data_IF_972493085834
#
_entry.id   IF_972493085834
#
_cell.length_a   1.000
_cell.length_b   1.000
_cell.length_c   1.000
_cell.angle_alpha   90.00
_cell.angle_beta   90.00
_cell.angle_gamma   90.00
#
_symmetry.space_group_name_H-M   'P 1'
#
loop_
_entity.id
_entity.type
_entity.pdbx_description
1 polymer ?
#
# COMPACT_ATOMS: atom_id res chain seq x y z
N UNK A 1 -54.25 15.84 -7.15
CA UNK A 1 -53.88 16.31 -6.03
C UNK A 1 -53.98 16.50 -5.32
N UNK A 2 -54.87 15.65 -4.23
CA UNK A 2 -54.60 15.00 -2.34
C UNK A 2 -53.77 14.52 -2.24
N UNK A 3 -53.07 13.24 -2.97
CA UNK A 3 -52.09 12.10 -3.16
C UNK A 3 -51.03 13.04 -3.27
N UNK A 4 -50.65 14.15 -4.14
CA UNK A 4 -49.44 14.71 -4.32
C UNK A 4 -48.72 15.11 -2.95
N UNK A 5 -49.82 15.93 -2.33
CA UNK A 5 -49.76 16.48 -0.83
C UNK A 5 -48.77 15.33 0.19
N UNK A 6 -50.07 14.67 0.40
CA UNK A 6 -49.49 13.10 0.77
C UNK A 6 -48.20 12.52 0.73
N UNK A 7 -47.53 12.52 -0.61
CA UNK A 7 -45.92 12.01 -0.54
C UNK A 7 -45.39 13.30 -0.53
N UNK A 8 -45.43 14.33 -0.49
CA UNK A 8 -44.85 15.75 -0.40
C UNK A 8 -44.68 15.55 1.26
N UNK A 9 -45.56 15.34 2.02
CA UNK A 9 -45.69 15.50 3.41
C UNK A 9 -44.80 14.34 3.93
N UNK A 10 -44.79 13.02 3.49
CA UNK A 10 -44.44 11.63 3.58
C UNK A 10 -42.63 11.80 3.49
N UNK A 11 -42.51 12.30 2.16
CA UNK A 11 -40.79 13.21 1.82
C UNK A 11 -39.88 13.66 2.83
N UNK A 12 -41.03 15.00 3.39
CA UNK A 12 -40.52 15.94 3.93
C UNK A 12 -40.49 15.39 5.50
N UNK A 13 -40.82 14.17 5.96
CA UNK A 13 -41.12 13.60 7.12
C UNK A 13 -39.76 12.53 7.06
N UNK A 14 -39.57 11.95 5.30
CA UNK A 14 -38.75 11.17 5.55
C UNK A 14 -36.89 11.56 5.68
N UNK A 15 -36.83 12.86 5.34
CA UNK A 15 -35.76 13.88 5.16
C UNK A 15 -35.42 13.76 6.86
N UNK A 16 -36.73 14.53 7.35
CA UNK A 16 -36.83 15.10 9.18
C UNK A 16 -36.03 13.73 9.76
N UNK A 17 -36.69 12.68 8.87
CA UNK A 17 -35.86 11.42 10.04
C UNK A 17 -34.48 11.33 9.91
N UNK A 18 -33.79 11.49 9.11
CA UNK A 18 -32.58 12.12 8.67
C UNK A 18 -31.41 12.47 10.41
N UNK A 19 -32.24 13.61 11.53
CA UNK A 19 -32.12 14.19 12.18
C UNK A 19 -31.77 12.72 13.42
N UNK A 20 -32.44 11.39 13.25
CA UNK A 20 -32.16 10.51 14.19
C UNK A 20 -31.26 9.50 14.07
N UNK A 21 -30.48 9.82 12.89
CA UNK A 21 -28.91 9.51 12.94
C UNK A 21 -28.18 9.99 12.98
N UNK A 22 -26.55 9.36 13.49
CA UNK A 22 -25.27 10.43 14.77
C UNK A 22 -25.10 10.90 13.12
N UNK A 23 -24.18 11.86 14.04
CA UNK A 23 -23.51 13.26 12.96
C UNK A 23 -21.90 12.59 12.64
N UNK A 24 -21.62 11.64 13.48
CA UNK A 24 -20.81 11.52 12.88
C UNK A 24 -20.56 9.83 12.62
N UNK A 25 -20.01 9.52 11.58
CA UNK A 25 -19.76 8.03 11.07
C UNK A 25 -18.60 7.79 11.49
N UNK A 26 -18.75 6.76 12.37
CA UNK A 26 -16.96 5.62 12.76
C UNK A 26 -17.55 4.10 12.38
N UNK A 27 -16.82 3.41 11.80
CA UNK A 27 -16.54 1.79 11.71
C UNK A 27 -14.98 1.40 11.50
N UNK A 28 -15.11 0.54 11.95
CA UNK A 28 -13.79 -0.33 12.27
C UNK A 28 -14.04 -2.00 11.26
N UNK A 29 -13.09 -2.02 10.69
CA UNK A 29 -12.78 -3.84 10.25
C UNK A 29 -11.15 -4.37 10.98
N UNK A 30 -11.45 -5.40 11.33
CA UNK A 30 -10.26 -6.03 11.53
C UNK A 30 -10.09 -7.31 10.78
N UNK A 31 -8.95 -7.56 11.19
CA UNK A 31 -8.15 -9.61 10.03
C UNK A 31 -7.07 -9.49 10.94
N UNK A 32 -6.68 -10.62 11.17
CA UNK A 32 -5.63 -11.52 11.47
C UNK A 32 -4.83 -11.76 10.66
N UNK A 33 -3.60 -11.23 10.10
CA UNK A 33 -2.46 -11.67 9.40
C UNK A 33 -1.29 -12.37 10.00
N UNK A 34 -0.90 -13.62 9.43
CA UNK A 34 -0.09 -14.24 10.14
C UNK A 34 1.48 -14.20 9.51
N UNK A 35 1.59 -13.05 10.21
CA UNK A 35 2.94 -11.91 9.95
C UNK A 35 3.16 -11.27 11.35
N UNK A 36 4.24 -11.48 11.79
CA UNK A 36 4.73 -9.83 12.83
C UNK A 36 4.34 -8.43 12.76
N UNK A 37 3.57 -7.80 13.77
CA UNK A 37 3.35 -6.49 13.37
C UNK A 37 4.56 -5.40 12.79
N UNK A 38 6.02 -5.77 12.89
CA UNK A 38 7.46 -5.28 12.10
C UNK A 38 6.67 -5.68 10.80
N UNK A 39 6.26 -6.79 10.64
CA UNK A 39 6.12 -7.07 8.62
C UNK A 39 4.93 -6.34 8.19
N UNK A 40 4.06 -5.81 8.85
CA UNK A 40 3.14 -5.52 8.48
C UNK A 40 2.84 -3.86 8.26
N UNK A 41 3.48 -3.21 9.52
CA UNK A 41 3.59 -2.13 9.68
C UNK A 41 4.38 -1.12 8.47
N UNK A 42 4.98 -1.62 7.93
CA UNK A 42 5.87 -0.60 6.25
C UNK A 42 4.77 -0.81 5.46
N UNK A 43 3.35 -1.20 5.72
CA UNK A 43 2.65 -1.13 4.51
C UNK A 43 1.27 -0.33 4.95
N UNK A 44 1.35 0.28 6.04
CA UNK A 44 0.62 1.18 6.32
C UNK A 44 0.87 2.66 6.81
N UNK A 45 2.48 2.62 6.94
CA UNK A 45 3.27 3.38 7.26
C UNK A 45 3.80 4.05 5.85
N UNK A 46 4.17 3.70 5.17
CA UNK A 46 4.60 4.16 3.75
C UNK A 46 3.23 4.09 2.46
N UNK A 47 3.09 5.37 2.29
CA UNK A 47 1.76 5.82 0.98
C UNK A 47 2.18 4.08 -0.64
N UNK A 48 3.30 4.93 -0.61
CA UNK A 48 3.65 3.89 -1.89
C UNK A 48 3.29 2.12 -1.60
N UNK A 49 3.64 1.89 -0.36
CA UNK A 49 3.25 0.07 -0.04
C UNK A 49 1.44 0.20 0.73
N UNK A 50 1.13 1.66 0.72
CA UNK A 50 -0.39 1.66 1.26
C UNK A 50 -1.20 1.12 -0.53
N UNK A 51 -0.74 2.18 -1.36
CA UNK A 51 -1.04 2.37 -2.79
C UNK A 51 -1.18 1.01 -3.29
N UNK A 52 -0.45 -0.19 -3.24
CA UNK A 52 -0.20 -1.54 -3.91
C UNK A 52 -1.19 -2.72 -3.21
N UNK A 53 -1.68 -2.28 -2.07
CA UNK A 53 -3.27 -3.27 -1.77
C UNK A 53 -4.54 -2.02 -1.69
N UNK A 54 -3.90 -1.18 -1.81
CA UNK A 54 -5.54 0.13 -1.58
C UNK A 54 -6.66 -0.74 -2.54
N UNK A 55 -7.59 -0.34 -1.65
CA UNK A 55 -9.17 -0.76 -2.83
C UNK A 55 -9.53 -0.29 -3.74
N UNK A 56 -9.14 1.79 -3.07
CA UNK A 56 -8.97 2.35 -4.34
C UNK A 56 -8.47 2.43 -5.54
N UNK A 57 -7.18 2.03 -5.49
CA UNK A 57 -6.13 2.00 -6.86
C UNK A 57 -6.94 1.43 -8.11
N UNK A 58 -7.43 0.81 -7.74
CA UNK A 58 -8.38 -0.09 -9.44
C UNK A 58 -9.62 0.85 -9.98
N UNK A 59 -9.70 1.31 -8.90
CA UNK A 59 -11.77 1.94 -9.39
C UNK A 59 -11.42 2.95 -10.88
N UNK A 60 -10.68 3.44 -10.89
CA UNK A 60 -9.94 4.41 -11.64
C UNK A 60 -8.99 4.73 -12.40
N UNK A 61 -9.14 4.07 -13.68
CA UNK A 61 -7.49 3.88 -14.46
C UNK A 61 -6.74 5.02 -14.38
N UNK A 62 -7.65 6.44 -14.79
CA UNK A 62 -6.97 7.76 -14.82
C UNK A 62 -6.83 8.51 -13.78
N UNK A 63 -6.85 7.86 -12.21
CA UNK A 63 -6.68 7.84 -11.27
C UNK A 63 -5.15 8.78 -11.22
N UNK A 64 -4.88 10.17 -10.82
CA UNK A 64 -3.21 10.50 -10.25
C UNK A 64 -2.74 10.57 -9.47
N UNK A 65 -1.69 9.93 -8.83
CA UNK A 65 -1.46 10.02 -7.63
C UNK A 65 0.02 10.36 -7.44
N UNK A 66 0.41 11.46 -6.24
CA UNK A 66 1.27 12.61 -6.59
C UNK A 66 1.53 12.23 -4.47
N UNK A 67 3.14 12.16 -4.62
CA UNK A 67 3.35 11.56 -3.27
C UNK A 67 4.45 13.23 -2.97
N UNK A 68 4.10 13.34 -1.55
CA UNK A 68 5.30 14.87 -0.54
C UNK A 68 5.27 14.39 0.71
N UNK A 69 6.18 14.91 0.89
CA UNK A 69 6.80 14.81 1.97
C UNK A 69 7.73 13.64 2.46
N UNK A 70 7.94 13.04 4.00
CA UNK A 70 8.86 12.23 3.87
C UNK A 70 8.41 10.82 3.03
N UNK A 71 9.02 9.88 2.60
CA UNK A 71 9.02 8.76 1.90
C UNK A 71 7.99 7.40 3.21
N UNK A 72 8.01 7.89 4.17
CA UNK A 72 7.03 7.44 5.56
C UNK A 72 7.20 7.95 6.70
N UNK A 73 5.92 7.74 7.55
CA UNK A 73 6.17 8.01 8.93
C UNK A 73 5.38 9.29 8.38
N UNK A 74 5.18 10.04 10.12
CA UNK A 74 4.59 11.31 10.17
C UNK A 74 4.81 12.81 9.29
N UNK A 75 4.31 13.47 8.31
CA UNK A 75 4.50 14.26 7.39
C UNK A 75 4.66 13.53 6.17
N UNK A 76 4.38 12.12 5.74
CA UNK A 76 4.11 11.36 4.65
C UNK A 76 2.83 12.10 4.26
N UNK A 77 2.99 12.36 2.76
CA UNK A 77 1.53 12.57 2.17
C UNK A 77 1.34 12.34 0.79
N UNK A 78 0.22 11.68 0.57
CA UNK A 78 -0.28 10.98 -0.98
C UNK A 78 -1.55 11.94 -1.52
N UNK A 79 -1.75 13.17 -2.29
CA UNK A 79 -3.11 13.30 -3.04
C UNK A 79 -3.23 12.24 -4.38
N UNK A 80 -4.93 12.96 -4.71
CA UNK A 80 -4.89 11.78 -5.98
C UNK A 80 -5.75 12.95 -6.40
N UNK A 81 -6.06 12.79 -7.96
CA UNK A 81 -6.98 13.08 -8.81
C UNK A 81 -7.22 12.59 -10.09
N UNK A 82 -8.93 12.20 -9.51
CA UNK A 82 -9.49 11.42 -11.11
C UNK A 82 -10.01 12.46 -11.90
N UNK A 83 -10.01 11.82 -13.15
CA UNK A 83 -10.63 12.68 -14.44
C UNK A 83 -11.89 12.70 -14.18
N UNK A 84 -12.62 11.62 -13.75
CA UNK A 84 -13.94 11.25 -13.47
C UNK A 84 -14.27 12.01 -12.21
N UNK A 85 -15.37 12.70 -11.95
CA UNK A 85 -16.02 13.01 -11.06
C UNK A 85 -16.54 12.83 -9.74
N UNK A 86 -16.50 10.96 -10.10
CA UNK A 86 -17.00 10.05 -9.26
C UNK A 86 -15.74 9.99 -8.11
N UNK A 87 -14.66 9.71 -8.07
CA UNK A 87 -13.74 9.39 -7.46
C UNK A 87 -13.38 10.58 -6.74
N UNK A 88 -13.62 11.67 -7.56
CA UNK A 88 -13.04 13.35 -7.18
C UNK A 88 -11.56 13.39 -6.77
N UNK A 89 -11.05 14.12 -6.19
CA UNK A 89 -10.04 14.24 -5.83
C UNK A 89 -9.64 14.81 -4.21
N UNK A 90 -8.48 14.49 -3.70
CA UNK A 90 -8.22 14.51 -2.26
C UNK A 90 -6.58 14.39 -1.60
N UNK A 91 -6.36 14.48 -0.41
CA UNK A 91 -5.32 13.85 0.20
C UNK A 91 -5.02 13.54 1.37
N UNK A 92 -4.57 12.80 1.58
CA UNK A 92 -4.45 11.78 2.71
C UNK A 92 -2.48 11.98 3.29
N UNK A 93 -2.62 12.02 4.91
CA UNK A 93 -1.28 12.88 5.39
C UNK A 93 -1.28 11.97 6.47
N UNK A 94 0.29 11.21 6.79
CA UNK A 94 0.30 10.47 8.40
C UNK A 94 0.20 11.75 9.07
N UNK A 95 -0.69 11.85 10.13
CA UNK A 95 -0.07 12.39 10.99
C UNK A 95 0.09 12.33 12.38
N UNK A 96 0.46 10.90 12.53
CA UNK A 96 0.87 10.53 14.14
C UNK A 96 1.33 8.83 13.76
N UNK A 97 2.44 8.28 14.28
CA UNK A 97 3.00 6.82 13.83
C UNK A 97 3.52 6.66 15.17
N UNK A 98 3.12 5.08 15.57
CA UNK A 98 3.96 4.50 16.81
C UNK A 98 4.58 3.61 16.17
N UNK A 99 5.86 2.87 16.09
CA UNK A 99 6.60 1.80 15.42
C UNK A 99 5.75 0.47 15.36
N UNK A 100 5.29 -0.42 14.59
CA UNK A 100 4.54 -1.55 14.63
C UNK A 100 3.33 -1.61 15.48
N UNK A 101 2.73 -0.39 16.10
CA UNK A 101 1.30 -0.33 16.53
C UNK A 101 0.37 0.63 15.90
N UNK A 102 0.88 1.69 15.65
CA UNK A 102 0.00 2.12 14.92
C UNK A 102 0.02 3.75 14.11
N UNK A 103 -0.65 3.65 13.56
CA UNK A 103 -0.59 4.88 12.12
C UNK A 103 -2.25 5.55 11.80
N UNK A 104 -2.35 6.80 12.15
CA UNK A 104 -3.30 7.70 12.35
C UNK A 104 -2.95 9.24 10.90
N UNK A 105 -4.28 8.66 10.16
CA UNK A 105 -3.82 9.93 9.13
C UNK A 105 -5.30 10.78 8.37
N UNK A 106 -4.99 11.90 8.40
CA UNK A 106 -6.09 12.55 8.56
C UNK A 106 -6.64 12.79 6.38
N UNK A 107 -7.75 12.71 5.96
CA UNK A 107 -7.98 12.61 4.95
C UNK A 107 -8.93 13.81 4.39
N UNK A 108 -8.42 14.59 3.22
CA UNK A 108 -8.94 16.12 2.89
C UNK A 108 -9.60 15.35 1.31
N UNK A 109 -10.99 15.77 1.21
CA UNK A 109 -11.53 15.67 -0.21
C UNK A 109 -11.89 16.81 -0.44
N UNK A 110 -11.84 16.84 -2.37
CA UNK A 110 -12.06 17.84 -2.92
C UNK A 110 -13.47 18.86 -2.47
N UNK A 111 -14.12 18.42 -1.86
CA UNK A 111 -15.57 18.56 -1.68
C UNK A 111 -15.33 19.51 -0.25
N UNK A 112 -14.52 19.64 0.40
CA UNK A 112 -13.94 20.27 1.90
C UNK A 112 -14.37 19.39 2.84
N UNK A 113 -14.76 18.00 2.93
CA UNK A 113 -15.03 17.47 3.89
C UNK A 113 -13.41 16.64 4.07
N UNK A 114 -13.53 16.14 5.78
CA UNK A 114 -12.20 15.78 6.02
C UNK A 114 -12.89 14.23 6.77
N UNK A 115 -11.65 13.40 7.15
CA UNK A 115 -12.34 12.33 8.09
C UNK A 115 -10.84 12.18 8.63
N UNK A 116 -10.73 10.95 9.29
CA UNK A 116 -9.55 10.44 10.25
C UNK A 116 -9.61 9.03 9.91
N UNK A 117 -8.32 8.99 9.42
CA UNK A 117 -8.46 6.99 9.35
C UNK A 117 -7.16 6.25 10.32
N UNK A 118 -7.37 5.55 11.16
CA UNK A 118 -6.01 4.71 12.21
C UNK A 118 -5.91 3.30 11.53
N UNK A 119 -4.52 2.98 11.52
CA UNK A 119 -4.64 1.19 11.78
C UNK A 119 -3.95 1.20 12.96
N UNK A 120 -4.41 0.03 13.81
CA UNK A 120 -4.47 -0.73 14.88
C UNK A 120 -3.01 -1.69 15.27
N UNK A 121 -1.92 -2.08 15.54
CA UNK A 121 -1.58 -2.88 15.31
C UNK A 121 -1.71 -4.00 16.25
N UNK A 122 -2.01 -5.26 16.22
CA UNK A 122 -1.75 -6.02 18.02
C UNK A 122 -1.16 -7.19 18.04
N UNK A 123 0.16 -7.43 18.80
CA UNK A 123 0.72 -8.89 18.12
C UNK A 123 -0.36 -9.65 18.70
N UNK A 124 -1.13 -11.06 18.08
CA UNK A 124 -1.62 -11.64 18.14
C UNK A 124 -0.85 -13.76 18.00
N UNK A 125 -0.28 -14.22 19.01
CA UNK A 125 0.38 -15.48 18.35
C UNK A 125 1.50 -15.16 17.77
N UNK A 126 2.30 -15.55 16.92
CA UNK A 126 2.78 -15.37 15.55
C UNK A 126 2.62 -14.20 14.81
N UNK A 127 1.34 -13.44 14.75
CA UNK A 127 1.27 -13.01 13.89
C UNK A 127 0.58 -11.45 14.33
N UNK A 128 -0.46 -10.90 13.42
CA UNK A 128 -1.25 -9.28 14.09
C UNK A 128 -2.42 -9.44 13.74
N UNK A 129 -2.95 -8.89 14.83
CA UNK A 129 -4.55 -8.50 14.61
C UNK A 129 -4.46 -6.99 14.19
N UNK A 130 -4.94 -6.74 13.11
CA UNK A 130 -4.77 -5.33 12.23
C UNK A 130 -5.82 -4.81 12.69
N UNK A 131 -6.78 -3.78 12.61
CA UNK A 131 -7.74 -2.90 12.53
C UNK A 131 -7.80 -1.53 11.89
N UNK A 132 -8.18 -1.48 10.98
CA UNK A 132 -8.79 -0.06 10.37
C UNK A 132 -9.83 0.27 10.39
N UNK A 133 -9.55 1.37 11.64
CA UNK A 133 -10.82 2.36 11.68
C UNK A 133 -10.75 4.11 10.63
N UNK A 134 -12.18 4.28 10.80
CA UNK A 134 -12.51 5.52 10.18
C UNK A 134 -13.28 6.33 11.34
N UNK A 135 -13.06 7.86 11.06
CA UNK A 135 -14.06 8.46 11.60
C UNK A 135 -14.43 10.23 10.54
N UNK A 136 -15.27 10.17 10.77
CA UNK A 136 -15.98 11.46 9.99
C UNK A 136 -17.11 12.02 10.51
N UNK A 137 -17.10 13.45 10.58
CA UNK A 137 -17.96 14.51 10.63
C UNK A 137 -18.40 14.66 9.04
N UNK A 138 -20.41 14.38 9.30
CA UNK A 138 -21.28 14.07 7.72
C UNK A 138 -21.72 15.49 7.84
N UNK A 139 -21.48 16.28 9.22
CA UNK A 139 -22.34 18.00 9.23
C UNK A 139 -23.31 17.41 9.85
N UNK A 140 -24.17 18.76 9.87
CA UNK A 140 -25.21 18.58 10.65
C UNK A 140 -26.67 18.62 10.42
N UNK A 141 -26.86 18.66 8.93
CA UNK A 141 -28.62 18.61 7.90
C UNK A 141 -28.30 16.85 8.11
N UNK A 142 -30.16 17.02 8.06
CA UNK A 142 -30.76 15.70 7.68
C UNK A 142 -29.86 15.00 6.25
N UNK A 143 -29.74 15.54 5.25
CA UNK A 143 -29.24 14.71 4.18
C UNK A 143 -27.96 14.44 4.24
N UNK A 144 -27.36 15.16 5.00
CA UNK A 144 -26.08 14.56 5.00
C UNK A 144 -26.22 13.22 6.07
N UNK A 145 -26.62 13.10 7.37
CA UNK A 145 -26.76 12.24 8.18
C UNK A 145 -27.41 10.69 7.48
N UNK A 146 -28.63 11.08 6.51
CA UNK A 146 -28.50 9.98 5.20
C UNK A 146 -27.82 9.66 4.44
N UNK A 147 -26.62 10.59 4.18
CA UNK A 147 -25.41 10.16 3.42
C UNK A 147 -24.12 9.56 4.33
N UNK A 148 -24.30 9.62 5.48
CA UNK A 148 -23.08 9.26 6.51
C UNK A 148 -23.19 7.48 6.28
N UNK A 149 -25.02 7.18 6.21
CA UNK A 149 -25.47 5.80 6.07
C UNK A 149 -24.31 4.97 5.16
N UNK A 150 -24.89 5.65 3.80
CA UNK A 150 -24.23 5.07 2.35
C UNK A 150 -22.34 5.24 2.56
N UNK A 151 -21.67 6.30 3.06
CA UNK A 151 -20.58 6.43 3.38
C UNK A 151 -20.42 5.37 4.01
N UNK A 152 -20.60 5.16 5.33
CA UNK A 152 -20.67 3.85 6.74
C UNK A 152 -20.24 2.29 5.59
N UNK A 153 -21.77 2.13 4.98
CA UNK A 153 -21.39 0.76 4.17
C UNK A 153 -20.44 0.74 2.75
N UNK A 154 -20.22 1.37 2.28
CA UNK A 154 -19.27 1.50 1.16
C UNK A 154 -17.66 1.78 1.61
N UNK A 155 -17.10 2.27 2.95
CA UNK A 155 -16.21 2.41 3.25
C UNK A 155 -15.75 1.15 3.96
N UNK A 156 -16.89 0.95 5.12
CA UNK A 156 -16.81 -0.75 5.52
C UNK A 156 -16.27 -1.93 4.42
N UNK A 157 -17.16 -2.08 3.34
CA UNK A 157 -16.71 -2.65 2.63
C UNK A 157 -15.46 -2.58 1.88
N UNK A 158 -15.36 -1.33 1.33
CA UNK A 158 -13.92 -1.10 1.01
C UNK A 158 -12.74 -1.48 1.63
N UNK A 159 -13.07 -1.41 3.19
CA UNK A 159 -12.15 -1.75 4.21
C UNK A 159 -11.65 -2.91 4.59
N UNK A 160 -13.06 -4.01 4.06
CA UNK A 160 -12.37 -5.56 4.46
C UNK A 160 -12.21 -6.16 3.29
N UNK A 161 -12.22 -5.53 2.00
CA UNK A 161 -11.71 -5.69 0.45
C UNK A 161 -10.05 -5.28 1.05
N UNK A 162 -9.69 -4.13 1.10
CA UNK A 162 -8.34 -3.85 1.49
C UNK A 162 -7.66 -4.55 2.38
N UNK A 163 -7.63 -4.91 3.36
CA UNK A 163 -7.62 -6.15 4.68
C UNK A 163 -7.38 -7.00 3.83
N UNK A 164 -8.20 -7.58 3.51
CA UNK A 164 -8.03 -8.96 2.53
C UNK A 164 -6.55 -9.01 1.64
N UNK A 165 -6.54 -7.50 0.75
CA UNK A 165 -5.90 -7.94 -0.34
C UNK A 165 -4.50 -7.73 0.57
N UNK A 166 -4.12 -7.30 1.42
CA UNK A 166 -3.23 -6.92 2.63
C UNK A 166 -2.79 -8.16 3.05
N UNK A 167 -3.56 -8.93 3.69
CA UNK A 167 -3.17 -10.09 3.94
C UNK A 167 -2.61 -11.01 3.20
N UNK A 168 -3.50 -11.35 1.84
CA UNK A 168 -2.89 -11.83 0.70
C UNK A 168 -1.63 -11.85 0.08
N UNK A 169 -1.14 -10.50 -0.05
CA UNK A 169 -0.60 -9.82 -0.31
C UNK A 169 1.35 -10.05 0.53
N UNK A 170 1.02 -9.84 1.97
CA UNK A 170 1.83 -10.81 2.73
C UNK A 170 2.01 -11.93 2.92
N UNK A 171 1.13 -12.43 3.18
CA UNK A 171 0.86 -14.11 3.28
C UNK A 171 1.92 -15.39 2.11
N UNK A 172 1.52 -14.96 0.56
CA UNK A 172 1.92 -15.61 -0.66
C UNK A 172 3.01 -15.15 -0.37
N UNK A 173 3.89 -13.97 -0.03
CA UNK A 173 5.71 -13.43 -0.43
C UNK A 173 6.27 -14.95 0.06
N UNK A 174 5.79 -15.91 1.44
CA UNK A 174 6.41 -16.75 1.84
C UNK A 174 6.42 -18.22 0.94
N UNK A 175 5.45 -18.45 0.57
CA UNK A 175 5.19 -19.57 -0.05
C UNK A 175 5.86 -19.71 -1.40
N UNK A 176 6.50 -18.72 -1.99
CA UNK A 176 8.07 -18.48 -3.44
C UNK A 176 9.31 -18.72 -2.72
N UNK A 177 9.39 -18.38 -1.51
CA UNK A 177 10.28 -18.77 -0.64
C UNK A 177 10.87 -20.12 -0.19
N UNK A 178 9.81 -20.87 -0.10
CA UNK A 178 9.72 -22.11 0.78
C UNK A 178 9.70 -23.13 -0.72
N UNK A 179 9.39 -22.92 -2.13
CA UNK A 179 9.14 -23.76 -3.55
C UNK A 179 11.16 -23.61 -3.91
N UNK A 180 11.51 -22.55 -4.10
CA UNK A 180 13.34 -22.71 -4.60
C UNK A 180 13.73 -23.72 -3.65
N UNK A 181 13.60 -23.35 -2.17
CA UNK A 181 14.29 -24.05 -1.48
C UNK A 181 13.91 -25.78 -1.36
N UNK A 182 12.60 -26.50 -1.83
CA UNK A 182 12.43 -27.64 -2.33
C UNK A 182 12.97 -28.23 -3.44
N UNK A 183 13.26 -27.85 -4.62
CA UNK A 183 13.32 -28.01 -5.95
C UNK A 183 15.07 -27.94 -5.90
N UNK A 184 16.10 -27.62 -5.05
CA UNK A 184 17.30 -26.79 -4.45
C UNK A 184 17.99 -28.57 -4.02
N UNK A 185 17.00 -28.81 -2.92
CA UNK A 185 17.41 -30.51 -2.09
C UNK A 185 16.84 -31.72 -2.54
N UNK A 186 16.27 -31.32 -3.93
CA UNK A 186 15.68 -32.64 -4.70
C UNK A 186 16.80 -32.86 -5.68
N UNK A 187 17.13 -32.04 -6.02
CA UNK A 187 18.52 -32.20 -7.07
C UNK A 187 19.97 -32.90 -6.67
N UNK A 188 20.14 -33.21 -5.48
CA UNK A 188 21.41 -33.34 -5.00
C UNK A 188 21.42 -34.90 -4.16
N UNK A 189 20.60 -35.58 -4.24
CA UNK A 189 20.76 -37.12 -3.99
C UNK A 189 20.62 -38.10 -5.13
N UNK A 190 20.53 -37.87 -6.24
CA UNK A 190 20.91 -39.08 -7.53
C UNK A 190 21.93 -39.00 -8.16
N UNK A 191 23.42 -38.79 -7.71
CA UNK A 191 24.26 -38.95 -8.31
C UNK A 191 25.40 -40.06 -7.33
N UNK A 192 25.14 -40.79 -7.34
CA UNK A 192 26.09 -41.95 -6.73
C UNK A 192 25.90 -43.25 -6.71
N UNK A 193 26.00 -44.13 -8.32
CA UNK A 193 26.16 -45.48 -7.78
C UNK A 193 26.82 -45.77 -9.16
N UNK A 194 27.55 -46.57 -9.68
CA UNK A 194 27.96 -47.18 -10.43
C UNK A 194 28.72 -46.49 -11.69
N UNK A 195 30.23 -47.07 -11.65
CA UNK A 195 30.68 -48.27 -11.98
C UNK A 195 32.36 -48.25 -12.31
N UNK A 196 33.36 -48.80 -11.41
CA UNK A 196 34.11 -49.15 -11.92
C UNK A 196 34.62 -49.82 -13.33
N UNK A 197 35.39 -49.53 -14.21
CA UNK A 197 36.61 -50.50 -14.34
C UNK A 197 37.31 -49.25 -15.93
N UNK A 198 38.75 -49.62 -16.01
CA UNK A 198 39.35 -49.53 -17.27
C UNK A 198 40.26 -48.10 -17.48
N UNK A 199 41.26 -47.94 -17.06
CA UNK A 199 42.89 -47.19 -17.70
C UNK A 199 43.06 -48.17 -18.95
N UNK A 200 43.56 -47.44 -19.40
CA UNK A 200 44.53 -47.51 -19.67
C UNK A 200 45.35 -45.81 -20.44
N UNK A 201 46.59 -45.62 -19.85
CA UNK A 201 47.85 -44.62 -20.27
C UNK A 201 47.74 -44.10 -21.39
N UNK A 202 48.03 -43.24 -21.59
CA UNK A 202 50.08 -42.57 -22.78
C UNK A 202 49.49 -40.95 -23.14
N UNK A 203 50.63 -40.50 -22.25
CA UNK A 203 51.41 -39.30 -22.69
C UNK A 203 51.54 -38.34 -23.87
N UNK A 204 51.63 -37.42 -23.01
CA UNK A 204 52.26 -36.30 -23.66
C UNK A 204 51.91 -35.19 -23.87
N UNK A 205 51.95 -33.87 -23.80
CA UNK A 205 53.03 -32.68 -24.39
C UNK A 205 51.59 -31.58 -24.82
N UNK A 206 52.44 -30.32 -24.23
CA UNK A 206 52.93 -28.86 -24.99
C UNK A 206 51.72 -28.26 -24.13
N UNK A 207 52.39 -27.13 -23.19
CA UNK A 207 52.59 -25.85 -23.58
C UNK A 207 51.31 -24.69 -23.84
N UNK A 208 51.20 -23.45 -23.27
CA UNK A 208 51.34 -22.66 -23.48
C UNK A 208 50.49 -21.38 -23.41
N UNK A 209 50.14 -20.82 -22.63
CA UNK A 209 49.22 -19.76 -23.29
C UNK A 209 48.41 -18.85 -22.10
N UNK A 210 48.61 -17.87 -21.29
CA UNK A 210 47.86 -17.03 -20.09
C UNK A 210 46.98 -16.31 -21.38
N UNK A 211 46.19 -15.41 -21.22
CA UNK A 211 46.44 -14.15 -21.62
C UNK A 211 45.79 -12.94 -20.77
N UNK A 212 47.26 -12.21 -20.58
CA UNK A 212 46.91 -10.61 -20.17
C UNK A 212 45.98 -10.21 -20.86
N UNK A 213 45.23 -9.15 -19.95
CA UNK A 213 44.58 -8.08 -21.14
C UNK A 213 43.40 -7.75 -20.65
N UNK A 214 42.37 -7.57 -19.49
CA UNK A 214 41.52 -5.68 -19.78
C UNK A 214 41.92 -5.59 -18.09
N UNK A 215 42.76 -4.60 -18.44
CA UNK A 215 42.47 -3.37 -17.29
C UNK A 215 42.92 -1.73 -17.77
N UNK A 216 42.10 -1.48 -19.00
CA UNK A 216 41.75 0.08 -19.10
C UNK A 216 40.73 0.40 -19.96
N UNK A 217 39.40 0.52 -19.11
CA UNK A 217 38.59 1.70 -19.28
C UNK A 217 37.70 1.80 -17.79
N UNK A 218 38.26 2.11 -17.12
CA UNK A 218 37.70 3.01 -15.50
C UNK A 218 38.55 4.47 -15.46
N UNK A 219 39.00 5.11 -16.70
CA UNK A 219 40.35 6.03 -16.01
C UNK A 219 39.84 7.41 -17.09
N UNK A 220 38.20 7.25 -17.73
CA UNK A 220 38.39 8.54 -18.67
C UNK A 220 36.94 9.18 -18.46
N UNK A 221 36.66 9.09 -16.92
CA UNK A 221 35.17 9.96 -16.92
C UNK A 221 35.36 11.06 -15.86
N UNK A 222 36.48 11.17 -15.37
CA UNK A 222 36.67 12.23 -14.36
C UNK A 222 37.61 13.40 -14.62
N UNK A 223 37.26 14.26 -15.60
CA UNK A 223 38.14 15.17 -15.86
C UNK A 223 37.09 16.47 -17.05
N UNK A 224 35.98 16.55 -16.69
CA UNK A 224 34.69 17.15 -17.45
C UNK A 224 33.58 18.00 -16.91
N UNK A 225 34.26 17.87 -15.61
CA UNK A 225 33.45 18.84 -14.16
C UNK A 225 34.25 20.17 -13.61
N UNK A 226 35.17 20.93 -13.88
CA UNK A 226 36.16 21.66 -13.30
C UNK A 226 35.92 22.65 -14.44
N UNK A 227 35.13 23.92 -14.53
CA UNK A 227 35.61 25.52 -15.17
C UNK A 227 34.06 25.89 -15.62
N UNK A 228 33.33 26.31 -15.31
CA UNK A 228 32.69 27.91 -15.35
C UNK A 228 32.54 28.38 -14.07
N UNK A 229 33.14 29.44 -13.75
CA UNK A 229 32.84 30.48 -12.55
C UNK A 229 32.21 31.47 -12.90
N UNK A 230 30.91 32.19 -12.25
CA UNK A 230 30.41 33.37 -12.81
C UNK A 230 30.63 34.83 -12.88
N UNK A 231 30.73 35.77 -13.92
CA UNK A 231 30.95 37.18 -14.05
C UNK A 231 29.38 37.80 -13.67
N UNK A 232 29.83 38.66 -12.59
CA UNK A 232 28.81 39.47 -12.18
C UNK A 232 28.51 40.46 -12.93
N UNK A 233 27.30 41.39 -12.80
CA UNK A 233 26.85 42.82 -12.50
C UNK A 233 26.93 43.54 -14.02
N UNK A 234 26.35 44.38 -13.99
CA UNK A 234 25.45 45.28 -13.08
C UNK A 234 23.75 45.11 -12.86
#
# INVERSE_FOLDING_TARGET
>A
MRWIIYILIFLVLLLLAGYLFPREVTLERSIYIDKPPQAVFPYVNNFHKFNSWSPWRNIDPSMQYKYSGPEEGVGAEMSWRGENSKEGSGSQTIIASTPNSMVRTKLAFGDGSTAEAEFKLLPEGDGTQITWGFNSDTGGGPRERWMGLAVKKMVGESYEQGLTKLKNLLESSDNTGKKDTSEAASQESNDTTDSVSDIPSDVDDAMGGGPQGVQSEMQNQQQEEAGETPENEP
#
